data_IF_294721324119
#
_entry.id   IF_294721324119
#
_cell.length_a   1.000
_cell.length_b   1.000
_cell.length_c   1.000
_cell.angle_alpha   90.00
_cell.angle_beta   90.00
_cell.angle_gamma   90.00
#
_symmetry.space_group_name_H-M   'P 1'
#
loop_
_entity.id
_entity.type
_entity.pdbx_description
1 polymer ?
#
# COMPACT_ATOMS: atom_id res chain seq x y z
N UNK A 1 -7.54 9.92 1.10
CA UNK A 1 -6.87 9.33 0.16
C UNK A 1 -6.92 7.62 0.90
N UNK A 2 -7.12 7.17 0.37
CA UNK A 2 -6.66 5.72 0.63
C UNK A 2 -5.25 5.23 0.35
N UNK A 3 -4.32 4.59 0.64
CA UNK A 3 -2.62 3.57 0.71
C UNK A 3 -3.05 3.14 -1.06
N UNK A 4 -3.70 2.59 -1.38
CA UNK A 4 -3.71 1.64 -2.61
C UNK A 4 -3.77 2.99 -3.72
N UNK A 5 -4.88 3.79 -3.26
CA UNK A 5 -5.00 5.09 -4.46
C UNK A 5 -2.92 5.74 -4.61
N UNK A 6 -2.94 6.39 -3.68
CA UNK A 6 -1.43 6.39 -3.26
C UNK A 6 -0.46 5.69 -4.41
N UNK A 7 -0.17 4.42 -4.36
CA UNK A 7 0.59 3.38 -4.94
C UNK A 7 -0.21 3.62 -6.91
N UNK A 8 -1.03 3.89 -6.90
CA UNK A 8 -1.22 4.18 -8.32
C UNK A 8 -0.85 5.44 -8.87
N UNK A 9 -0.44 6.19 -7.89
CA UNK A 9 0.32 7.64 -8.65
C UNK A 9 1.65 7.92 -8.54
N UNK A 10 1.87 8.77 -10.00
CA UNK A 10 2.62 9.41 -10.18
C UNK A 10 3.29 10.82 -10.74
N UNK A 11 4.10 11.14 -10.47
CA UNK A 11 4.25 12.76 -10.88
C UNK A 11 4.84 12.28 -12.34
N UNK A 12 3.80 12.95 -13.30
CA UNK A 12 3.79 13.70 -14.71
C UNK A 12 4.05 14.69 -15.42
N UNK A 13 5.02 15.25 -14.74
CA UNK A 13 5.90 16.71 -14.87
C UNK A 13 7.11 16.46 -16.06
N UNK A 14 7.04 16.96 -16.98
CA UNK A 14 8.15 16.79 -18.24
C UNK A 14 9.42 17.14 -17.42
N UNK A 15 10.36 16.16 -18.22
CA UNK A 15 11.48 15.74 -17.39
C UNK A 15 12.20 14.93 -16.01
N UNK A 16 10.83 14.95 -15.92
CA UNK A 16 11.12 14.14 -14.48
C UNK A 16 11.95 12.79 -15.09
N UNK A 17 12.97 11.97 -14.18
CA UNK A 17 13.38 10.59 -14.33
C UNK A 17 13.01 9.64 -13.86
N UNK A 18 12.33 9.58 -12.58
CA UNK A 18 11.92 8.84 -11.60
C UNK A 18 10.61 9.83 -10.86
N UNK A 19 9.53 9.32 -11.51
CA UNK A 19 8.08 9.64 -10.80
C UNK A 19 7.66 9.07 -9.95
N UNK A 20 7.95 7.87 -9.20
CA UNK A 20 7.55 7.02 -8.54
C UNK A 20 8.43 6.51 -7.58
N UNK A 21 7.72 6.52 -6.39
CA UNK A 21 6.66 6.79 -5.31
C UNK A 21 6.11 8.35 -5.30
N UNK A 22 5.89 9.03 -5.22
CA UNK A 22 5.25 10.28 -4.42
C UNK A 22 5.86 10.55 -3.34
N UNK A 23 6.27 11.16 -2.60
CA UNK A 23 6.41 11.50 -0.99
C UNK A 23 4.92 11.70 -0.57
N UNK A 24 5.09 10.78 0.79
CA UNK A 24 3.57 11.45 1.53
C UNK A 24 3.66 12.77 3.24
N UNK A 25 3.70 13.65 2.69
CA UNK A 25 3.32 14.45 3.90
C UNK A 25 1.96 14.90 4.55
N UNK A 26 2.05 13.50 5.73
CA UNK A 26 1.05 13.48 6.28
C UNK A 26 0.36 14.78 7.39
N UNK A 27 -0.85 15.47 7.42
CA UNK A 27 -0.85 16.16 8.60
C UNK A 27 -2.62 15.69 8.64
N UNK A 28 -2.90 14.78 8.66
CA UNK A 28 -4.59 14.09 8.84
C UNK A 28 -4.22 12.75 8.83
N UNK A 29 -4.98 11.79 9.29
CA UNK A 29 -5.15 10.32 9.35
C UNK A 29 -6.51 10.37 9.79
N UNK A 30 -7.32 9.37 8.74
CA UNK A 30 -8.73 9.21 9.50
C UNK A 30 -8.76 7.88 9.34
N UNK A 31 -8.92 6.96 10.09
CA UNK A 31 -9.49 5.61 10.06
C UNK A 31 -10.68 5.28 9.57
N UNK A 32 -11.23 4.80 8.79
CA UNK A 32 -12.40 4.05 8.13
C UNK A 32 -12.45 2.65 7.87
N UNK A 33 -13.03 1.76 8.95
CA UNK A 33 -13.37 0.52 8.52
C UNK A 33 -14.05 0.17 7.23
N UNK A 34 -13.78 -0.86 6.42
CA UNK A 34 -14.33 -1.52 5.43
C UNK A 34 -14.35 -2.54 5.67
N UNK A 35 -15.41 -3.30 4.68
CA UNK A 35 -15.75 -5.10 4.94
C UNK A 35 -14.46 -5.48 3.90
N UNK A 36 -14.06 -6.76 4.61
CA UNK A 36 -12.81 -7.18 4.68
C UNK A 36 -13.30 -8.38 3.14
N UNK A 37 -12.54 -7.91 2.10
CA UNK A 37 -12.92 -8.90 1.31
C UNK A 37 -11.12 -9.59 0.30
N UNK A 38 -11.17 -10.86 1.03
CA UNK A 38 -9.60 -12.17 0.65
C UNK A 38 -9.30 -11.80 -0.30
N UNK A 39 -10.69 -11.86 -1.36
CA UNK A 39 -10.71 -11.97 -2.87
C UNK A 39 -10.19 -10.92 -4.08
N UNK A 40 -10.45 -9.50 -3.36
CA UNK A 40 -10.21 -8.59 -3.98
C UNK A 40 -8.05 -8.14 -3.26
N UNK A 41 -8.37 -8.67 -2.20
CA UNK A 41 -6.82 -8.10 -1.91
C UNK A 41 -5.78 -9.25 -2.32
N UNK A 42 -5.70 -10.68 -2.83
CA UNK A 42 -5.32 -11.42 -3.28
C UNK A 42 -5.54 -10.66 -4.66
N UNK A 43 -6.24 -10.17 -5.86
CA UNK A 43 -6.28 -10.01 -7.44
C UNK A 43 -5.49 -8.32 -7.33
N UNK A 44 -5.68 -7.76 -6.36
CA UNK A 44 -4.44 -6.31 -6.48
C UNK A 44 -3.39 -6.42 -5.77
N UNK A 45 -2.68 -7.59 -5.19
CA UNK A 45 -1.55 -7.63 -4.98
C UNK A 45 -0.55 -7.42 -5.92
N UNK A 46 -0.96 -8.51 -7.23
CA UNK A 46 -0.14 -8.55 -8.21
C UNK A 46 0.52 -6.98 -8.73
N UNK A 47 -0.39 -6.07 -8.54
CA UNK A 47 -0.34 -4.31 -9.42
C UNK A 47 -0.04 -3.82 -7.95
N UNK A 48 0.97 -4.37 -7.08
CA UNK A 48 1.00 -3.37 -6.19
C UNK A 48 2.24 -3.26 -6.05
N UNK A 49 2.86 -1.92 -6.58
CA UNK A 49 4.71 -1.53 -5.73
C UNK A 49 4.61 -1.55 -3.97
N UNK A 50 5.16 -2.67 -4.05
CA UNK A 50 5.34 -3.04 -2.39
C UNK A 50 6.24 -2.11 -1.13
N UNK A 51 7.53 -1.71 -2.23
CA UNK A 51 8.12 -0.90 -1.48
C UNK A 51 7.41 0.49 -1.51
N UNK A 52 7.06 1.19 -2.12
CA UNK A 52 5.66 2.21 -1.86
C UNK A 52 4.79 2.47 -1.32
N UNK A 53 3.78 1.03 -0.83
CA UNK A 53 2.83 1.02 -0.12
C UNK A 53 3.62 1.19 1.62
N UNK A 54 5.06 0.16 1.57
CA UNK A 54 5.65 0.49 2.91
C UNK A 54 5.86 1.55 3.31
N UNK A 55 6.94 2.06 2.56
CA UNK A 55 7.17 3.75 2.72
C UNK A 55 5.86 4.28 3.05
N UNK A 56 4.87 4.57 2.01
CA UNK A 56 3.22 5.36 2.23
C UNK A 56 2.96 4.72 3.68
N UNK A 57 3.02 3.51 4.37
CA UNK A 57 2.17 3.66 5.53
C UNK A 57 3.28 3.47 6.78
N UNK A 58 4.30 3.45 6.44
CA UNK A 58 5.53 4.10 7.53
C UNK A 58 5.22 5.57 8.11
N UNK A 59 4.96 6.46 6.67
CA UNK A 59 4.58 8.08 6.75
C UNK A 59 3.40 8.65 7.63
N UNK A 60 2.28 6.98 7.69
CA UNK A 60 1.50 7.73 8.47
C UNK A 60 1.22 6.89 9.58
N UNK A 61 3.01 6.42 9.86
CA UNK A 61 2.66 5.69 11.71
C UNK A 61 2.37 4.55 11.85
N UNK A 62 1.61 3.35 10.61
CA UNK A 62 1.59 2.47 10.71
C UNK A 62 3.20 1.48 10.20
N UNK A 63 3.44 0.16 10.97
CA UNK A 63 4.16 -0.24 10.92
C UNK A 63 3.94 -1.99 10.65
N UNK A 64 3.25 -2.25 10.44
CA UNK A 64 2.79 -3.67 10.63
C UNK A 64 2.91 -4.54 9.24
N UNK A 65 3.23 -4.03 8.03
CA UNK A 65 3.74 -4.36 6.76
C UNK A 65 4.94 -4.68 7.01
N UNK A 66 5.21 -6.10 6.50
CA UNK A 66 6.39 -6.29 6.12
C UNK A 66 7.18 -5.76 5.22
N UNK A 67 8.56 -5.44 5.56
CA UNK A 67 10.08 -4.25 4.43
C UNK A 67 10.17 -5.29 3.28
N UNK A 68 9.79 -6.77 3.21
CA UNK A 68 9.73 -7.20 2.33
C UNK A 68 8.84 -7.76 1.35
N UNK A 69 8.60 -7.85 -0.16
CA UNK A 69 7.59 -8.29 -0.65
C UNK A 69 7.01 -9.70 0.32
N UNK A 70 6.07 -9.82 0.58
CA UNK A 70 5.53 -11.28 1.14
C UNK A 70 5.73 -12.54 -0.35
N UNK A 71 6.06 -13.32 0.06
CA UNK A 71 5.81 -14.53 -1.10
C UNK A 71 4.26 -14.92 -1.49
N UNK A 72 3.83 -15.35 -2.56
CA UNK A 72 2.61 -15.33 -3.25
C UNK A 72 1.97 -16.47 -2.04
N UNK A 73 2.31 -17.41 -1.73
CA UNK A 73 2.17 -18.27 -1.05
C UNK A 73 1.41 -17.32 0.63
N UNK A 74 2.05 -16.10 1.22
CA UNK A 74 1.33 -15.74 2.41
C UNK A 74 0.03 -15.25 1.71
N UNK A 75 -0.44 -15.27 0.38
CA UNK A 75 -2.08 -14.46 0.30
C UNK A 75 -3.11 -15.61 0.57
N UNK A 76 -2.38 -16.33 1.31
CA UNK A 76 -3.36 -17.47 1.72
C UNK A 76 -3.81 -17.35 3.36
N UNK A 77 -2.90 -16.38 3.90
CA UNK A 77 -2.55 -16.55 5.71
C UNK A 77 -3.67 -14.97 5.33
N UNK A 78 -4.65 -15.42 6.79
CA UNK A 78 -5.61 -14.49 6.76
C UNK A 78 -5.08 -13.18 7.83
N UNK A 79 -3.97 -14.19 8.39
CA UNK A 79 -3.58 -12.89 9.27
C UNK A 79 -2.46 -11.92 8.33
N UNK A 80 -1.97 -12.29 7.43
CA UNK A 80 -1.55 -11.38 6.07
C UNK A 80 -2.73 -10.36 5.61
N UNK A 81 -3.63 -10.49 5.28
CA UNK A 81 -4.25 -10.46 4.51
C UNK A 81 -5.31 -9.28 5.23
N UNK A 82 -5.08 -9.79 6.59
CA UNK A 82 -5.84 -8.76 7.68
C UNK A 82 -5.22 -7.53 7.69
N UNK A 83 -4.10 -7.76 7.97
CA UNK A 83 -2.93 -6.31 7.65
C UNK A 83 -2.68 -5.22 6.93
N UNK A 84 -2.75 -6.37 5.84
CA UNK A 84 -2.84 -5.85 4.43
C UNK A 84 -4.00 -5.04 4.04
N UNK A 85 -5.25 -5.44 4.33
CA UNK A 85 -6.35 -4.56 4.13
C UNK A 85 -6.58 -3.17 5.28
N UNK A 86 -5.80 -3.17 6.24
CA UNK A 86 -5.88 -2.03 6.90
C UNK A 86 -5.22 -0.88 6.68
#
# INVERSE_FOLDING_TARGET
MRLLTHNMLSSNIKGVANGFPLLIEVEKVIEKQVDFNPDFLKNIFPKIEWQALVQASRSMGYSELPEESPESSMLDSDDFLMKFHH
#
